data_IF_008959655079
#
_entry.id   IF_008959655079
#
_cell.length_a   1.000
_cell.length_b   1.000
_cell.length_c   1.000
_cell.angle_alpha   90.00
_cell.angle_beta   90.00
_cell.angle_gamma   90.00
#
_symmetry.space_group_name_H-M   'P 1'
#
loop_
_entity.id
_entity.type
_entity.pdbx_description
1 polymer ?
2 non-polymer ?
3 non-polymer ?
4 non-polymer ?
5 non-polymer ?
6 water ?
#
# COMPACT_ATOMS: atom_id res chain seq x y z
N UNK A 6 -4.69 -21.08 25.43
CA UNK A 6 -3.95 -20.82 24.20
C UNK A 6 -4.15 -19.38 23.78
N UNK A 7 -3.27 -18.47 24.17
CA UNK A 7 -3.52 -17.11 23.74
C UNK A 7 -2.79 -16.76 22.43
N UNK A 8 -2.89 -15.50 22.05
CA UNK A 8 -2.69 -15.10 20.67
C UNK A 8 -2.05 -13.73 20.67
N UNK A 9 -1.21 -13.45 19.65
CA UNK A 9 -0.76 -12.07 19.48
C UNK A 9 -1.84 -11.21 18.83
N UNK A 10 -2.88 -11.85 18.31
CA UNK A 10 -3.90 -11.20 17.48
C UNK A 10 -5.19 -11.03 18.29
N UNK A 11 -5.97 -10.02 17.94
CA UNK A 11 -7.41 -10.05 18.21
C UNK A 11 -8.24 -9.82 16.94
N UNK A 12 -9.20 -10.70 16.70
CA UNK A 12 -10.07 -10.62 15.53
C UNK A 12 -11.32 -9.79 15.82
N UNK A 13 -11.72 -8.97 14.85
CA UNK A 13 -12.97 -8.23 14.91
C UNK A 13 -13.90 -8.61 13.76
N UNK A 14 -15.19 -8.32 13.95
CA UNK A 14 -16.07 -8.08 12.81
C UNK A 14 -16.41 -6.60 12.73
N UNK A 15 -17.08 -6.22 11.66
CA UNK A 15 -17.32 -4.79 11.38
C UNK A 15 -18.12 -4.11 12.49
N UNK A 16 -19.06 -4.85 13.09
CA UNK A 16 -19.80 -4.38 14.25
C UNK A 16 -18.86 -4.02 15.40
N UNK A 17 -18.13 -5.02 15.90
CA UNK A 17 -17.16 -4.80 16.98
C UNK A 17 -16.27 -3.62 16.63
N UNK A 18 -15.82 -3.58 15.38
CA UNK A 18 -14.80 -2.63 14.98
C UNK A 18 -15.35 -1.22 14.90
N UNK A 19 -16.55 -1.06 14.36
CA UNK A 19 -17.07 0.29 14.10
C UNK A 19 -17.34 1.07 15.39
N UNK A 20 -17.66 0.34 16.46
CA UNK A 20 -17.78 0.93 17.80
C UNK A 20 -16.55 1.71 18.23
N UNK A 21 -15.39 1.31 17.72
CA UNK A 21 -14.13 1.89 18.16
C UNK A 21 -13.86 3.22 17.45
N UNK A 22 -14.83 3.68 16.68
CA UNK A 22 -14.72 4.99 16.04
C UNK A 22 -14.65 6.12 17.06
N UNK A 23 -15.32 5.94 18.19
CA UNK A 23 -15.63 7.04 19.12
C UNK A 23 -16.07 8.31 18.42
N UNK A 24 -15.38 9.41 18.73
CA UNK A 24 -15.87 10.72 18.35
C UNK A 24 -15.38 11.16 16.98
N UNK A 25 -14.54 10.33 16.37
CA UNK A 25 -13.68 10.78 15.27
C UNK A 25 -14.51 11.44 14.17
N UNK A 26 -14.14 12.67 13.78
CA UNK A 26 -14.77 13.43 12.69
C UNK A 26 -14.71 12.69 11.36
N UNK A 27 -15.69 12.91 10.49
CA UNK A 27 -15.57 12.49 9.09
C UNK A 27 -15.33 13.68 8.20
N UNK A 28 -14.13 13.76 7.63
CA UNK A 28 -13.68 14.98 6.97
C UNK A 28 -13.75 14.90 5.45
N UNK A 29 -14.43 13.88 4.93
CA UNK A 29 -14.38 13.58 3.50
C UNK A 29 -15.77 13.56 2.86
N UNK A 30 -15.91 14.29 1.75
CA UNK A 30 -17.17 14.33 1.00
C UNK A 30 -17.26 13.17 0.01
N UNK A 31 -18.44 12.92 -0.54
CA UNK A 31 -18.57 11.82 -1.50
C UNK A 31 -17.86 12.08 -2.82
N UNK A 32 -17.79 13.34 -3.24
CA UNK A 32 -16.99 13.67 -4.41
C UNK A 32 -15.51 13.41 -4.16
N UNK A 33 -15.03 13.72 -2.95
CA UNK A 33 -13.63 13.56 -2.60
C UNK A 33 -13.26 12.07 -2.53
N UNK A 34 -14.11 11.29 -1.86
CA UNK A 34 -13.98 9.84 -1.82
C UNK A 34 -13.89 9.20 -3.20
N UNK A 35 -14.69 9.73 -4.13
CA UNK A 35 -14.72 9.20 -5.50
C UNK A 35 -13.37 9.35 -6.20
N UNK A 36 -12.70 10.47 -6.02
CA UNK A 36 -11.40 10.69 -6.65
C UNK A 36 -10.29 9.81 -6.10
N UNK A 37 -10.54 9.15 -4.97
CA UNK A 37 -9.53 8.28 -4.36
C UNK A 37 -9.79 6.83 -4.74
N UNK A 38 -10.95 6.55 -5.30
CA UNK A 38 -11.37 5.18 -5.59
C UNK A 38 -10.75 4.68 -6.90
N UNK A 39 -10.14 3.50 -6.87
CA UNK A 39 -9.60 2.91 -8.08
C UNK A 39 -10.60 2.03 -8.80
N UNK A 40 -10.34 1.74 -10.09
CA UNK A 40 -11.28 0.94 -10.88
C UNK A 40 -11.68 -0.36 -10.20
N UNK A 41 -12.99 -0.54 -10.00
CA UNK A 41 -13.54 -1.79 -9.48
C UNK A 41 -13.69 -1.74 -7.97
N UNK A 42 -13.16 -0.68 -7.36
CA UNK A 42 -13.25 -0.55 -5.91
C UNK A 42 -14.59 0.03 -5.48
N UNK A 43 -15.10 -0.46 -4.36
CA UNK A 43 -16.50 -0.21 -4.04
C UNK A 43 -16.68 0.63 -2.77
N UNK A 44 -15.64 1.35 -2.37
CA UNK A 44 -15.67 2.02 -1.08
C UNK A 44 -16.70 3.13 -1.08
N UNK A 45 -17.60 3.12 -0.08
CA UNK A 45 -18.48 4.26 0.16
C UNK A 45 -18.18 4.95 1.49
N UNK A 46 -18.82 6.09 1.73
CA UNK A 46 -18.63 6.84 2.96
C UNK A 46 -18.94 5.98 4.18
N UNK A 47 -19.85 5.04 4.03
CA UNK A 47 -20.18 4.19 5.17
C UNK A 47 -18.94 3.38 5.59
N UNK A 48 -18.31 2.71 4.63
CA UNK A 48 -17.09 1.96 4.87
C UNK A 48 -16.00 2.87 5.43
N UNK A 49 -15.86 4.06 4.87
CA UNK A 49 -14.92 5.00 5.47
C UNK A 49 -15.22 5.22 6.95
N UNK A 50 -16.51 5.14 7.30
CA UNK A 50 -16.99 5.56 8.61
C UNK A 50 -16.75 4.45 9.62
N UNK A 51 -17.11 3.24 9.23
CA UNK A 51 -17.08 2.10 10.14
C UNK A 51 -15.75 1.32 10.14
N UNK A 52 -14.93 1.57 9.13
CA UNK A 52 -13.69 0.84 8.94
C UNK A 52 -12.47 1.76 9.01
N UNK A 53 -12.48 2.81 8.22
CA UNK A 53 -11.26 3.61 8.13
C UNK A 53 -11.10 4.54 9.31
N UNK A 54 -12.17 4.78 10.05
CA UNK A 54 -12.12 5.89 10.98
C UNK A 54 -11.60 5.42 12.34
N UNK A 55 -12.03 4.23 12.78
CA UNK A 55 -11.35 3.55 13.87
C UNK A 55 -9.86 3.37 13.57
N UNK A 56 -9.55 2.93 12.35
CA UNK A 56 -8.17 2.79 11.91
C UNK A 56 -7.41 4.11 12.07
N UNK A 57 -8.01 5.20 11.64
CA UNK A 57 -7.28 6.47 11.71
C UNK A 57 -7.05 6.88 13.17
N UNK A 58 -7.95 6.43 14.04
CA UNK A 58 -7.87 6.70 15.46
C UNK A 58 -6.70 5.93 16.10
N UNK A 59 -6.78 4.60 16.08
CA UNK A 59 -5.63 3.76 16.40
C UNK A 59 -4.29 4.31 15.90
N UNK A 60 -4.18 4.65 14.63
CA UNK A 60 -2.94 5.23 14.14
C UNK A 60 -2.51 6.46 14.92
N UNK A 61 -3.47 7.32 15.29
CA UNK A 61 -3.11 8.64 15.82
C UNK A 61 -2.72 8.53 17.30
N UNK A 62 -3.41 7.63 17.99
CA UNK A 62 -2.96 7.10 19.27
C UNK A 62 -1.51 6.59 19.26
N UNK A 63 -1.07 6.09 18.12
CA UNK A 63 0.24 5.43 18.03
C UNK A 63 1.34 6.36 17.54
N UNK A 64 1.00 7.36 16.74
CA UNK A 64 1.99 8.37 16.38
C UNK A 64 2.58 9.00 17.64
N UNK A 65 1.72 9.26 18.62
CA UNK A 65 2.14 9.93 19.84
C UNK A 65 3.03 8.96 20.62
N UNK A 66 2.47 7.79 20.91
CA UNK A 66 3.16 6.69 21.58
C UNK A 66 4.51 6.30 20.97
N UNK A 67 4.59 6.28 19.64
CA UNK A 67 5.80 5.84 18.95
C UNK A 67 6.87 6.93 19.02
N UNK A 68 6.44 8.17 19.21
CA UNK A 68 7.40 9.24 19.40
C UNK A 68 8.16 9.16 20.72
N UNK A 69 7.44 8.81 21.80
CA UNK A 69 8.05 8.59 23.11
C UNK A 69 9.26 7.64 23.00
N UNK A 70 9.23 6.77 22.00
CA UNK A 70 10.22 5.71 21.86
C UNK A 70 11.53 6.18 21.24
N UNK A 71 11.46 7.11 20.29
CA UNK A 71 12.66 7.68 19.72
C UNK A 71 13.19 8.75 20.65
N UNK A 72 12.28 9.33 21.43
CA UNK A 72 12.62 10.28 22.46
C UNK A 72 13.50 9.59 23.51
N UNK A 73 13.09 8.39 23.93
CA UNK A 73 13.82 7.62 24.93
C UNK A 73 15.26 7.34 24.50
N UNK A 74 15.43 6.96 23.24
CA UNK A 74 16.76 6.72 22.71
C UNK A 74 17.61 7.98 22.60
N UNK A 75 17.00 9.05 22.11
CA UNK A 75 17.70 10.33 22.00
C UNK A 75 18.14 10.77 23.40
N UNK A 76 17.28 10.54 24.39
CA UNK A 76 17.59 10.94 25.74
C UNK A 76 18.81 10.15 26.21
N UNK A 77 18.79 8.84 25.94
CA UNK A 77 19.88 7.95 26.29
C UNK A 77 21.20 8.39 25.68
N UNK A 78 21.14 8.79 24.42
CA UNK A 78 22.33 9.23 23.69
C UNK A 78 22.76 10.63 24.11
N UNK A 79 22.01 11.23 25.03
CA UNK A 79 22.25 12.60 25.48
C UNK A 79 22.06 13.63 24.38
N UNK A 80 21.08 13.39 23.52
CA UNK A 80 20.93 14.13 22.27
C UNK A 80 20.10 15.41 22.46
N UNK A 81 20.39 16.45 21.66
CA UNK A 81 19.58 17.65 21.54
C UNK A 81 18.11 17.52 21.96
N UNK A 82 17.41 16.52 21.41
CA UNK A 82 15.95 16.41 21.55
C UNK A 82 15.17 16.97 20.36
N UNK A 83 14.10 16.28 19.98
CA UNK A 83 13.41 16.57 18.72
C UNK A 83 12.65 17.90 18.78
N UNK A 84 13.13 18.87 18.01
CA UNK A 84 12.32 20.03 17.63
C UNK A 84 11.01 19.61 16.96
N UNK A 85 9.88 20.15 17.46
CA UNK A 85 8.56 19.58 17.20
C UNK A 85 8.01 20.01 15.83
N UNK A 86 8.77 20.85 15.14
CA UNK A 86 8.51 21.17 13.73
C UNK A 86 9.15 20.11 12.82
N UNK A 87 9.51 18.97 13.40
CA UNK A 87 10.29 17.93 12.72
C UNK A 87 10.45 16.68 13.60
N UNK A 88 9.34 16.01 13.93
CA UNK A 88 9.45 14.74 14.66
C UNK A 88 9.94 13.61 13.76
N UNK A 89 10.19 12.43 14.32
CA UNK A 89 10.57 11.28 13.52
C UNK A 89 9.39 10.74 12.69
N UNK A 90 9.52 10.76 11.35
CA UNK A 90 8.44 10.40 10.45
C UNK A 90 7.84 9.03 10.77
N UNK A 91 6.52 8.98 10.90
CA UNK A 91 5.80 7.72 11.09
C UNK A 91 5.66 6.99 9.74
N UNK A 92 6.09 5.74 9.69
CA UNK A 92 6.10 5.01 8.42
C UNK A 92 5.02 3.93 8.42
N UNK A 93 4.19 3.95 7.38
CA UNK A 93 3.09 3.02 7.31
C UNK A 93 3.21 2.21 6.03
N UNK A 94 3.20 0.89 6.20
CA UNK A 94 3.32 0.00 5.07
C UNK A 94 1.92 -0.45 4.68
N UNK A 95 1.68 -0.63 3.38
CA UNK A 95 0.42 -1.22 2.93
C UNK A 95 0.69 -2.30 1.91
N UNK A 96 0.27 -3.53 2.22
CA UNK A 96 0.65 -4.67 1.42
C UNK A 96 -0.58 -5.44 0.93
N UNK A 97 -0.36 -6.33 -0.04
CA UNK A 97 -1.36 -7.30 -0.45
C UNK A 97 -1.25 -7.62 -1.95
N UNK A 98 -2.11 -8.51 -2.44
CA UNK A 98 -2.07 -8.90 -3.85
C UNK A 98 -2.28 -7.72 -4.79
N UNK A 99 -1.78 -7.86 -6.01
CA UNK A 99 -2.29 -7.13 -7.16
C UNK A 99 -3.81 -7.24 -7.12
N UNK A 100 -4.50 -6.16 -7.49
CA UNK A 100 -5.95 -6.18 -7.72
C UNK A 100 -6.76 -6.29 -6.45
N UNK A 101 -6.15 -6.01 -5.30
CA UNK A 101 -6.84 -6.22 -4.03
C UNK A 101 -7.28 -4.89 -3.46
N UNK A 102 -6.85 -3.78 -4.06
CA UNK A 102 -7.28 -2.46 -3.61
C UNK A 102 -6.36 -1.71 -2.66
N UNK A 103 -5.10 -2.17 -2.54
CA UNK A 103 -4.09 -1.47 -1.73
C UNK A 103 -4.12 0.01 -2.05
N UNK A 104 -4.01 0.29 -3.35
CA UNK A 104 -4.13 1.62 -3.91
C UNK A 104 -5.17 2.50 -3.22
N UNK A 105 -6.34 1.94 -2.96
CA UNK A 105 -7.48 2.73 -2.55
C UNK A 105 -7.37 2.90 -1.04
N UNK A 106 -7.07 1.80 -0.36
CA UNK A 106 -6.83 1.85 1.08
C UNK A 106 -5.77 2.89 1.42
N UNK A 107 -4.75 3.02 0.58
CA UNK A 107 -3.67 3.94 0.91
C UNK A 107 -4.03 5.41 0.63
N UNK A 108 -4.64 5.68 -0.51
CA UNK A 108 -5.15 7.04 -0.82
C UNK A 108 -6.22 7.52 0.17
N UNK A 109 -7.10 6.61 0.58
CA UNK A 109 -8.10 6.98 1.58
C UNK A 109 -7.44 7.30 2.91
N UNK A 110 -6.57 6.41 3.37
CA UNK A 110 -5.85 6.63 4.61
C UNK A 110 -5.05 7.94 4.54
N UNK A 111 -4.36 8.18 3.43
CA UNK A 111 -3.58 9.40 3.32
C UNK A 111 -4.52 10.57 3.55
N UNK A 112 -5.70 10.49 2.93
CA UNK A 112 -6.61 11.63 2.95
C UNK A 112 -7.10 11.88 4.37
N UNK A 113 -7.61 10.83 5.00
CA UNK A 113 -8.03 10.92 6.39
C UNK A 113 -6.96 11.50 7.32
N UNK A 114 -5.70 11.14 7.11
CA UNK A 114 -4.65 11.57 8.03
C UNK A 114 -4.19 13.01 7.79
N UNK A 115 -4.27 13.48 6.55
CA UNK A 115 -3.93 14.87 6.26
C UNK A 115 -5.00 15.83 6.79
N UNK A 116 -6.17 15.29 7.12
CA UNK A 116 -7.24 16.08 7.69
C UNK A 116 -7.29 15.91 9.22
N UNK A 117 -6.12 15.86 9.84
CA UNK A 117 -6.03 15.87 11.28
C UNK A 117 -5.49 17.23 11.74
N UNK A 118 -5.46 17.43 13.05
CA UNK A 118 -5.58 18.76 13.63
C UNK A 118 -4.41 19.72 13.40
N UNK A 119 -3.21 19.20 13.16
CA UNK A 119 -2.15 20.10 12.70
C UNK A 119 -2.13 20.29 11.17
N UNK A 120 -2.86 19.44 10.46
CA UNK A 120 -2.63 19.22 9.04
C UNK A 120 -1.20 18.72 8.78
N UNK A 121 -0.96 17.45 9.10
CA UNK A 121 0.33 16.78 8.91
C UNK A 121 0.66 16.55 7.43
N UNK A 122 1.88 16.84 7.02
CA UNK A 122 2.37 16.42 5.71
C UNK A 122 2.41 14.89 5.62
N UNK A 123 1.47 14.32 4.86
CA UNK A 123 1.31 12.88 4.72
C UNK A 123 1.62 12.47 3.28
N UNK A 124 2.79 11.88 3.07
CA UNK A 124 3.17 11.50 1.73
C UNK A 124 2.84 10.04 1.47
N UNK A 125 2.61 9.71 0.20
CA UNK A 125 2.25 8.36 -0.20
C UNK A 125 3.14 7.98 -1.36
N UNK A 126 3.83 6.85 -1.20
CA UNK A 126 4.73 6.38 -2.24
C UNK A 126 4.46 4.90 -2.51
N UNK A 127 4.37 4.53 -3.78
CA UNK A 127 4.25 3.13 -4.14
C UNK A 127 5.62 2.60 -4.50
N UNK A 128 5.85 1.31 -4.27
CA UNK A 128 7.10 0.68 -4.68
C UNK A 128 7.25 0.48 -6.20
N UNK A 129 6.24 0.86 -6.97
CA UNK A 129 6.27 0.76 -8.42
C UNK A 129 7.52 1.47 -8.93
N UNK A 130 7.79 2.64 -8.36
CA UNK A 130 8.92 3.45 -8.78
C UNK A 130 10.26 2.75 -8.63
N UNK A 131 10.30 1.67 -7.84
CA UNK A 131 11.57 1.02 -7.54
C UNK A 131 11.65 -0.30 -8.26
N UNK A 132 10.76 -0.52 -9.22
CA UNK A 132 10.95 -1.63 -10.15
C UNK A 132 12.19 -1.32 -10.99
N UNK A 133 12.98 -2.34 -11.30
CA UNK A 133 13.99 -2.14 -12.34
C UNK A 133 13.28 -1.80 -13.64
N UNK A 134 13.89 -0.92 -14.44
CA UNK A 134 13.37 -0.56 -15.76
C UNK A 134 13.30 -1.81 -16.62
N UNK A 135 12.52 -1.75 -17.69
CA UNK A 135 12.30 -2.96 -18.49
C UNK A 135 13.60 -3.50 -19.05
N UNK A 136 14.49 -2.61 -19.48
CA UNK A 136 15.75 -2.98 -20.11
C UNK A 136 16.55 -3.80 -19.10
N UNK A 137 16.55 -3.36 -17.84
CA UNK A 137 17.30 -4.06 -16.81
C UNK A 137 16.63 -5.36 -16.38
N UNK A 138 15.30 -5.40 -16.42
CA UNK A 138 14.60 -6.65 -16.19
C UNK A 138 14.87 -7.65 -17.31
N UNK A 139 14.77 -7.19 -18.56
CA UNK A 139 15.08 -8.02 -19.72
C UNK A 139 16.44 -8.70 -19.50
N UNK A 140 17.43 -7.89 -19.11
CA UNK A 140 18.77 -8.40 -18.94
C UNK A 140 18.84 -9.46 -17.85
N UNK A 141 18.14 -9.24 -16.74
CA UNK A 141 18.06 -10.26 -15.70
C UNK A 141 17.12 -11.40 -16.03
N UNK A 142 16.43 -11.29 -17.16
CA UNK A 142 15.42 -12.29 -17.50
C UNK A 142 14.18 -12.33 -16.62
N UNK A 143 13.74 -11.17 -16.14
CA UNK A 143 12.65 -11.10 -15.17
C UNK A 143 11.44 -10.35 -15.73
N UNK A 144 11.35 -10.24 -17.05
CA UNK A 144 10.26 -9.50 -17.68
C UNK A 144 8.91 -10.12 -17.40
N UNK A 145 8.93 -11.36 -16.90
CA UNK A 145 7.72 -12.07 -16.51
C UNK A 145 7.70 -12.38 -15.03
N UNK A 146 8.41 -11.56 -14.26
CA UNK A 146 8.36 -11.66 -12.80
C UNK A 146 8.28 -10.26 -12.20
N UNK A 147 7.84 -9.33 -13.04
CA UNK A 147 7.52 -7.98 -12.58
C UNK A 147 6.59 -8.10 -11.38
N UNK A 148 7.00 -7.54 -10.25
CA UNK A 148 6.23 -7.70 -9.01
C UNK A 148 6.80 -8.71 -8.02
N UNK A 149 7.61 -9.64 -8.50
CA UNK A 149 8.34 -10.53 -7.59
C UNK A 149 9.44 -9.74 -6.87
N UNK A 150 9.87 -10.20 -5.69
CA UNK A 150 10.82 -9.42 -4.89
C UNK A 150 12.05 -9.01 -5.68
N UNK A 151 12.55 -9.92 -6.50
CA UNK A 151 13.82 -9.69 -7.21
C UNK A 151 13.63 -8.77 -8.42
N UNK A 152 12.41 -8.31 -8.67
CA UNK A 152 12.21 -7.41 -9.80
C UNK A 152 12.33 -5.96 -9.34
N UNK A 153 12.60 -5.79 -8.05
CA UNK A 153 12.76 -4.48 -7.41
C UNK A 153 14.22 -4.12 -7.07
N UNK A 154 14.53 -2.84 -7.12
CA UNK A 154 15.78 -2.36 -6.58
C UNK A 154 15.58 -2.13 -5.10
N UNK A 155 15.68 -3.20 -4.33
CA UNK A 155 15.45 -3.15 -2.89
C UNK A 155 16.42 -2.24 -2.16
N UNK A 156 17.68 -2.25 -2.58
CA UNK A 156 18.70 -1.35 -2.03
C UNK A 156 18.26 0.11 -2.19
N UNK A 157 17.88 0.46 -3.41
CA UNK A 157 17.42 1.82 -3.69
C UNK A 157 16.22 2.20 -2.83
N UNK A 158 15.34 1.23 -2.61
CA UNK A 158 14.11 1.43 -1.85
C UNK A 158 14.37 1.65 -0.37
N UNK A 159 15.19 0.75 0.18
CA UNK A 159 15.71 0.86 1.53
C UNK A 159 16.45 2.17 1.76
N UNK A 160 17.27 2.59 0.80
CA UNK A 160 17.92 3.90 0.90
C UNK A 160 16.89 5.00 0.99
N UNK A 161 15.86 4.91 0.16
CA UNK A 161 14.84 5.95 0.14
C UNK A 161 14.17 6.07 1.50
N UNK A 162 13.68 4.96 2.05
CA UNK A 162 12.84 5.04 3.25
C UNK A 162 13.73 5.35 4.45
N UNK A 163 14.93 4.79 4.43
CA UNK A 163 15.92 5.08 5.47
C UNK A 163 16.23 6.57 5.47
N UNK A 164 16.51 7.13 4.30
CA UNK A 164 16.75 8.57 4.19
C UNK A 164 15.64 9.39 4.83
N UNK A 165 14.39 9.08 4.49
CA UNK A 165 13.25 9.81 5.01
C UNK A 165 13.11 9.68 6.52
N UNK A 166 13.18 8.45 7.03
CA UNK A 166 12.86 8.26 8.45
C UNK A 166 13.94 8.82 9.35
N UNK A 167 15.16 8.89 8.81
CA UNK A 167 16.33 9.41 9.52
C UNK A 167 16.39 10.94 9.53
N UNK A 168 15.40 11.60 8.91
CA UNK A 168 15.21 13.04 9.07
C UNK A 168 15.70 13.91 7.93
N UNK A 169 16.14 13.29 6.84
CA UNK A 169 16.54 14.04 5.65
C UNK A 169 15.48 15.06 5.22
N UNK A 170 15.93 16.13 4.55
CA UNK A 170 15.07 17.23 4.17
C UNK A 170 14.31 16.91 2.89
N UNK A 171 15.00 16.23 1.97
CA UNK A 171 14.35 15.63 0.83
C UNK A 171 14.92 14.28 0.42
N UNK A 172 14.05 13.46 -0.19
CA UNK A 172 14.43 12.18 -0.76
C UNK A 172 13.70 11.98 -2.10
N UNK A 173 14.37 11.33 -3.03
CA UNK A 173 13.81 11.13 -4.36
C UNK A 173 13.57 9.67 -4.69
N UNK A 174 12.39 9.37 -5.23
CA UNK A 174 12.07 8.05 -5.75
C UNK A 174 11.88 8.16 -7.25
N UNK A 175 12.25 7.11 -8.01
CA UNK A 175 11.84 7.15 -9.42
C UNK A 175 10.33 6.92 -9.57
N UNK A 176 9.84 7.05 -10.80
CA UNK A 176 8.40 7.02 -11.03
C UNK A 176 8.04 6.03 -12.13
N UNK A 177 7.08 5.16 -11.86
CA UNK A 177 6.66 4.14 -12.81
C UNK A 177 5.38 4.55 -13.57
N UNK A 178 5.28 4.22 -14.84
CA UNK A 178 4.04 4.45 -15.60
C UNK A 178 3.42 3.11 -15.97
N UNK A 179 2.20 2.86 -15.47
CA UNK A 179 1.45 1.66 -15.83
C UNK A 179 1.14 1.65 -17.33
N UNK A 180 0.80 2.82 -17.87
CA UNK A 180 0.44 2.93 -19.27
C UNK A 180 1.58 2.53 -20.18
N UNK A 181 2.75 3.12 -19.95
CA UNK A 181 3.93 2.84 -20.76
C UNK A 181 4.63 1.57 -20.28
N UNK A 182 4.21 1.05 -19.13
CA UNK A 182 4.69 -0.23 -18.61
C UNK A 182 6.16 -0.19 -18.20
N UNK A 183 6.65 0.98 -17.83
CA UNK A 183 8.06 1.15 -17.53
C UNK A 183 8.31 2.31 -16.57
N UNK A 184 9.54 2.38 -16.06
CA UNK A 184 10.00 3.55 -15.31
C UNK A 184 10.10 4.75 -16.25
N UNK A 185 9.74 5.93 -15.79
CA UNK A 185 9.70 7.10 -16.69
C UNK A 185 11.06 7.81 -16.68
N UNK A 186 11.68 7.94 -17.86
CA UNK A 186 12.95 8.65 -17.94
C UNK A 186 12.87 10.02 -17.29
N UNK A 187 13.72 10.27 -16.30
CA UNK A 187 13.90 11.62 -15.81
C UNK A 187 12.85 12.09 -14.81
N UNK A 188 11.88 11.22 -14.51
CA UNK A 188 10.82 11.58 -13.58
C UNK A 188 11.30 11.27 -12.16
N UNK A 189 10.94 12.13 -11.23
CA UNK A 189 11.21 11.84 -9.82
C UNK A 189 10.06 12.27 -8.94
N UNK A 190 9.84 11.52 -7.87
CA UNK A 190 8.96 11.95 -6.81
C UNK A 190 9.77 12.44 -5.61
N UNK A 191 9.50 13.66 -5.19
CA UNK A 191 10.30 14.26 -4.11
C UNK A 191 9.49 14.29 -2.82
N UNK A 192 10.03 13.64 -1.79
CA UNK A 192 9.40 13.58 -0.47
C UNK A 192 10.21 14.41 0.53
N UNK A 193 9.55 15.34 1.21
CA UNK A 193 10.26 16.34 2.03
C UNK A 193 9.87 16.26 3.49
N UNK A 194 10.64 15.49 4.25
CA UNK A 194 10.41 15.37 5.70
C UNK A 194 8.92 15.34 6.05
N UNK A 195 8.17 14.41 5.45
CA UNK A 195 6.77 14.31 5.86
C UNK A 195 6.64 13.89 7.32
N UNK A 196 5.47 14.16 7.91
CA UNK A 196 5.14 13.64 9.23
C UNK A 196 4.81 12.15 9.15
N UNK A 197 4.31 11.74 8.00
CA UNK A 197 3.81 10.38 7.81
C UNK A 197 4.07 9.99 6.37
N UNK A 198 4.78 8.88 6.19
CA UNK A 198 5.02 8.34 4.86
C UNK A 198 4.28 7.01 4.81
N UNK A 199 3.44 6.85 3.79
CA UNK A 199 2.75 5.59 3.58
C UNK A 199 3.45 4.97 2.40
N UNK A 200 3.90 3.74 2.58
CA UNK A 200 4.63 3.06 1.52
C UNK A 200 3.80 1.86 1.10
N UNK A 201 3.44 1.83 -0.17
CA UNK A 201 2.44 0.89 -0.64
C UNK A 201 3.07 -0.05 -1.68
N UNK A 202 2.93 -1.35 -1.49
CA UNK A 202 3.46 -2.26 -2.50
C UNK A 202 3.17 -3.70 -2.13
N UNK A 203 3.14 -4.57 -3.14
CA UNK A 203 3.12 -6.02 -2.99
C UNK A 203 3.93 -6.59 -1.85
N UNK A 204 5.21 -6.22 -1.81
CA UNK A 204 6.16 -6.99 -1.01
C UNK A 204 6.73 -6.21 0.16
N UNK A 205 6.07 -5.12 0.53
CA UNK A 205 6.65 -4.17 1.46
C UNK A 205 6.86 -4.82 2.83
N UNK A 206 6.16 -5.91 3.12
CA UNK A 206 6.30 -6.52 4.44
C UNK A 206 7.30 -7.67 4.48
N UNK A 207 7.93 -7.95 3.34
CA UNK A 207 9.01 -8.91 3.29
C UNK A 207 10.09 -8.63 4.35
N UNK A 208 10.79 -9.72 4.64
CA UNK A 208 11.83 -9.77 5.66
C UNK A 208 12.95 -10.57 5.00
N UNK A 209 14.16 -10.53 5.58
CA UNK A 209 15.32 -11.17 4.96
C UNK A 209 16.68 -10.92 5.60
N UNK A 210 17.75 -11.41 4.96
CA UNK A 210 19.07 -11.43 5.56
C UNK A 210 19.64 -10.03 5.67
N UNK A 211 18.90 -9.03 5.22
CA UNK A 211 19.33 -7.67 5.47
C UNK A 211 18.17 -6.86 6.04
N UNK A 212 18.49 -5.73 6.65
CA UNK A 212 17.45 -4.83 7.13
C UNK A 212 16.62 -4.36 5.94
N UNK A 213 15.29 -4.38 6.07
CA UNK A 213 14.43 -3.94 4.97
C UNK A 213 13.41 -2.90 5.39
N UNK A 214 12.71 -2.31 4.42
CA UNK A 214 11.69 -1.32 4.74
C UNK A 214 10.64 -1.82 5.74
N UNK A 215 10.32 -3.12 5.74
CA UNK A 215 9.42 -3.63 6.79
C UNK A 215 9.95 -3.38 8.20
N UNK A 216 11.28 -3.36 8.34
CA UNK A 216 11.89 -3.18 9.67
C UNK A 216 11.76 -1.72 10.10
N UNK A 217 11.54 -0.83 9.13
CA UNK A 217 11.29 0.56 9.48
C UNK A 217 9.83 0.94 9.72
N UNK A 218 8.89 0.02 9.56
CA UNK A 218 7.48 0.41 9.62
C UNK A 218 7.11 0.61 11.07
N UNK A 219 6.40 1.69 11.36
CA UNK A 219 5.77 1.90 12.65
C UNK A 219 4.34 1.35 12.73
N UNK A 220 3.81 0.97 11.58
CA UNK A 220 2.47 0.38 11.49
C UNK A 220 2.36 -0.19 10.11
N UNK A 221 1.62 -1.29 9.95
CA UNK A 221 1.45 -1.82 8.61
C UNK A 221 0.05 -2.38 8.43
N UNK A 222 -0.41 -2.35 7.17
CA UNK A 222 -1.70 -2.91 6.82
C UNK A 222 -1.49 -3.96 5.75
N UNK A 223 -2.21 -5.08 5.88
CA UNK A 223 -2.30 -6.04 4.81
C UNK A 223 -3.76 -6.18 4.36
N UNK A 224 -4.04 -5.83 3.10
CA UNK A 224 -5.38 -5.90 2.55
C UNK A 224 -5.60 -7.29 1.97
N UNK A 225 -6.52 -8.03 2.58
CA UNK A 225 -6.67 -9.46 2.33
C UNK A 225 -8.01 -9.75 1.63
N UNK A 226 -8.06 -10.85 0.90
CA UNK A 226 -9.33 -11.40 0.43
C UNK A 226 -9.06 -12.83 0.01
N UNK A 227 -10.11 -13.60 -0.23
CA UNK A 227 -9.94 -14.95 -0.75
C UNK A 227 -9.28 -14.93 -2.12
N UNK A 228 -8.36 -15.87 -2.32
CA UNK A 228 -7.59 -15.90 -3.55
C UNK A 228 -8.47 -15.97 -4.79
N UNK A 229 -9.56 -16.74 -4.72
CA UNK A 229 -10.50 -16.85 -5.84
C UNK A 229 -11.19 -15.52 -6.12
N UNK A 230 -11.54 -14.79 -5.07
CA UNK A 230 -12.13 -13.48 -5.24
C UNK A 230 -11.12 -12.53 -5.90
N UNK A 231 -9.87 -12.54 -5.43
CA UNK A 231 -8.89 -11.63 -6.01
C UNK A 231 -8.66 -11.93 -7.49
N UNK A 232 -8.65 -13.20 -7.86
CA UNK A 232 -8.56 -13.54 -9.29
C UNK A 232 -9.75 -13.01 -10.06
N UNK A 233 -10.94 -13.15 -9.49
CA UNK A 233 -12.14 -12.57 -10.08
C UNK A 233 -12.00 -11.04 -10.26
N UNK A 234 -11.55 -10.34 -9.22
CA UNK A 234 -11.39 -8.89 -9.34
C UNK A 234 -10.37 -8.52 -10.40
N UNK A 235 -9.34 -9.36 -10.52
CA UNK A 235 -8.27 -9.08 -11.45
C UNK A 235 -8.75 -9.30 -12.90
N UNK A 236 -9.39 -10.44 -13.15
CA UNK A 236 -9.87 -10.75 -14.49
C UNK A 236 -10.91 -9.70 -14.88
N UNK A 237 -11.80 -9.42 -13.94
CA UNK A 237 -12.90 -8.54 -14.23
C UNK A 237 -12.40 -7.12 -14.53
N UNK A 238 -11.37 -6.67 -13.82
CA UNK A 238 -10.76 -5.37 -14.11
C UNK A 238 -9.99 -5.38 -15.41
N UNK A 239 -9.35 -6.49 -15.73
CA UNK A 239 -8.79 -6.69 -17.05
C UNK A 239 -9.82 -6.47 -18.17
N UNK A 240 -11.00 -7.10 -18.09
CA UNK A 240 -12.06 -6.86 -19.09
C UNK A 240 -12.48 -5.40 -19.13
N UNK A 241 -12.67 -4.78 -17.97
CA UNK A 241 -13.06 -3.37 -17.93
C UNK A 241 -12.04 -2.44 -18.57
N UNK A 242 -10.77 -2.80 -18.56
CA UNK A 242 -9.76 -1.85 -19.01
C UNK A 242 -9.63 -1.84 -20.52
N UNK A 243 -10.28 -2.78 -21.21
CA UNK A 243 -10.34 -2.65 -22.67
C UNK A 243 -10.91 -1.31 -23.10
N UNK A 244 -11.79 -0.72 -22.31
CA UNK A 244 -12.34 0.57 -22.72
C UNK A 244 -11.85 1.76 -21.90
N UNK A 245 -11.09 1.52 -20.82
CA UNK A 245 -10.39 2.62 -20.17
C UNK A 245 -8.93 2.70 -20.63
N UNK A 246 -8.04 2.03 -19.90
CA UNK A 246 -6.62 2.17 -20.21
C UNK A 246 -6.16 1.55 -21.52
N UNK A 247 -6.55 0.31 -21.81
CA UNK A 247 -6.02 -0.38 -22.99
C UNK A 247 -6.48 0.32 -24.25
N UNK A 248 -7.49 1.19 -24.10
CA UNK A 248 -8.11 1.85 -25.23
C UNK A 248 -7.19 2.91 -25.82
N UNK A 249 -6.43 3.56 -24.95
CA UNK A 249 -5.33 4.43 -25.33
C UNK A 249 -4.39 3.73 -26.31
N UNK A 250 -4.02 4.41 -27.40
CA UNK A 250 -3.13 3.80 -28.37
C UNK A 250 -1.69 3.70 -27.85
N UNK A 251 -1.36 4.52 -26.85
CA UNK A 251 -0.05 4.44 -26.22
C UNK A 251 0.04 3.33 -25.20
N UNK A 252 -1.12 2.79 -24.80
CA UNK A 252 -1.11 1.74 -23.80
C UNK A 252 -0.17 0.64 -24.27
N UNK A 253 0.64 0.15 -23.35
CA UNK A 253 1.54 -0.94 -23.68
C UNK A 253 0.71 -2.17 -24.02
N UNK A 254 -0.51 -2.22 -23.50
CA UNK A 254 -1.38 -3.37 -23.71
C UNK A 254 -2.55 -3.05 -24.61
N UNK A 255 -2.35 -2.09 -25.50
CA UNK A 255 -3.38 -1.66 -26.43
C UNK A 255 -3.96 -2.80 -27.26
N UNK A 256 -3.17 -3.85 -27.49
CA UNK A 256 -3.65 -4.94 -28.32
C UNK A 256 -4.78 -5.70 -27.63
N UNK A 257 -4.91 -5.50 -26.32
CA UNK A 257 -5.92 -6.22 -25.57
C UNK A 257 -7.30 -5.57 -25.67
N UNK A 258 -7.33 -4.31 -26.08
CA UNK A 258 -8.59 -3.58 -26.24
C UNK A 258 -9.58 -4.32 -27.15
N UNK A 259 -9.05 -5.01 -28.15
CA UNK A 259 -9.87 -5.69 -29.15
C UNK A 259 -10.41 -7.04 -28.70
N UNK A 260 -9.73 -7.71 -27.77
CA UNK A 260 -10.14 -9.05 -27.35
C UNK A 260 -11.64 -9.14 -27.05
N UNK A 261 -12.24 -10.27 -27.41
CA UNK A 261 -13.58 -10.63 -26.94
C UNK A 261 -13.60 -10.83 -25.43
N UNK A 262 -14.79 -10.73 -24.84
CA UNK A 262 -14.98 -11.11 -23.46
C UNK A 262 -14.22 -12.38 -23.12
N UNK A 263 -14.38 -13.42 -23.93
CA UNK A 263 -13.78 -14.71 -23.59
C UNK A 263 -12.30 -14.80 -23.94
N UNK A 264 -11.87 -14.16 -25.03
CA UNK A 264 -10.46 -14.06 -25.33
C UNK A 264 -9.72 -13.37 -24.18
N UNK A 265 -10.37 -12.34 -23.63
CA UNK A 265 -9.82 -11.52 -22.56
C UNK A 265 -9.73 -12.31 -21.25
N UNK A 266 -10.78 -13.07 -20.95
CA UNK A 266 -10.81 -13.92 -19.77
C UNK A 266 -9.66 -14.93 -19.85
N UNK A 267 -9.48 -15.51 -21.03
CA UNK A 267 -8.37 -16.43 -21.23
C UNK A 267 -7.04 -15.76 -20.94
N UNK A 268 -6.80 -14.60 -21.57
CA UNK A 268 -5.55 -13.88 -21.35
C UNK A 268 -5.35 -13.52 -19.88
N UNK A 269 -6.39 -12.96 -19.25
CA UNK A 269 -6.25 -12.46 -17.89
C UNK A 269 -5.98 -13.61 -16.95
N UNK A 270 -6.62 -14.75 -17.21
CA UNK A 270 -6.38 -15.94 -16.42
C UNK A 270 -4.95 -16.46 -16.52
N UNK A 271 -4.37 -16.40 -17.71
CA UNK A 271 -3.05 -16.96 -17.92
C UNK A 271 -1.96 -16.13 -17.21
N UNK A 272 -2.15 -14.82 -17.17
CA UNK A 272 -1.31 -13.91 -16.39
C UNK A 272 -1.46 -14.10 -14.89
N UNK A 273 -2.70 -14.23 -14.42
CA UNK A 273 -2.92 -14.50 -13.01
C UNK A 273 -2.22 -15.80 -12.64
N UNK A 274 -2.30 -16.78 -13.53
CA UNK A 274 -1.83 -18.14 -13.25
C UNK A 274 -0.31 -18.18 -13.25
N UNK A 275 0.31 -17.43 -14.16
CA UNK A 275 1.75 -17.51 -14.35
C UNK A 275 2.56 -16.48 -13.56
N UNK A 276 1.92 -15.39 -13.13
CA UNK A 276 2.66 -14.32 -12.45
C UNK A 276 2.06 -13.94 -11.09
N UNK A 277 0.87 -13.35 -11.12
CA UNK A 277 0.36 -12.69 -9.93
C UNK A 277 0.00 -13.69 -8.83
N UNK A 278 -0.44 -14.87 -9.21
CA UNK A 278 -0.89 -15.80 -8.20
C UNK A 278 0.32 -16.47 -7.52
N UNK A 279 1.29 -16.97 -8.31
CA UNK A 279 2.46 -17.58 -7.66
C UNK A 279 3.19 -16.55 -6.80
N UNK A 280 3.19 -15.30 -7.23
CA UNK A 280 3.77 -14.25 -6.40
C UNK A 280 2.99 -14.05 -5.09
N UNK A 281 1.67 -14.19 -5.19
CA UNK A 281 0.81 -13.99 -4.04
C UNK A 281 1.07 -15.12 -3.05
N UNK A 282 1.08 -16.35 -3.56
CA UNK A 282 1.30 -17.54 -2.73
C UNK A 282 2.71 -17.60 -2.14
N UNK A 283 3.71 -17.36 -2.99
CA UNK A 283 5.09 -17.61 -2.63
C UNK A 283 5.67 -16.43 -1.84
N UNK A 284 5.22 -15.21 -2.12
CA UNK A 284 5.86 -14.06 -1.48
C UNK A 284 5.00 -13.17 -0.62
N UNK A 285 3.81 -12.79 -1.09
CA UNK A 285 2.96 -11.81 -0.41
C UNK A 285 2.26 -12.40 0.81
N UNK A 286 1.54 -13.51 0.61
CA UNK A 286 0.80 -14.10 1.71
C UNK A 286 1.70 -14.51 2.88
N UNK A 287 2.92 -15.03 2.59
CA UNK A 287 3.79 -15.34 3.72
C UNK A 287 4.16 -14.13 4.57
N UNK A 288 3.82 -12.93 4.13
CA UNK A 288 4.08 -11.76 4.96
C UNK A 288 2.87 -11.29 5.78
N UNK A 289 1.69 -11.83 5.47
CA UNK A 289 0.51 -11.51 6.24
C UNK A 289 0.65 -11.56 7.76
N UNK A 290 1.39 -12.55 8.31
CA UNK A 290 1.39 -12.68 9.77
C UNK A 290 2.02 -11.51 10.53
N UNK A 291 2.82 -10.67 9.86
CA UNK A 291 3.46 -9.54 10.52
C UNK A 291 2.67 -8.25 10.53
N UNK A 292 1.62 -8.20 9.70
CA UNK A 292 0.90 -6.93 9.51
C UNK A 292 0.29 -6.50 10.84
N UNK A 293 0.33 -5.21 11.16
CA UNK A 293 -0.39 -4.74 12.34
C UNK A 293 -1.92 -4.94 12.22
N UNK A 294 -2.46 -4.67 11.02
CA UNK A 294 -3.89 -4.82 10.78
C UNK A 294 -4.17 -5.48 9.44
N UNK A 295 -4.78 -6.67 9.47
CA UNK A 295 -5.32 -7.27 8.26
C UNK A 295 -6.78 -6.86 8.03
N UNK A 296 -7.05 -6.31 6.85
CA UNK A 296 -8.40 -5.91 6.46
C UNK A 296 -8.94 -6.93 5.49
N UNK A 297 -9.83 -7.79 5.98
CA UNK A 297 -10.38 -8.87 5.16
C UNK A 297 -11.62 -8.42 4.41
N UNK A 298 -11.55 -8.49 3.08
CA UNK A 298 -12.64 -8.11 2.22
C UNK A 298 -13.41 -9.36 1.80
N UNK A 299 -14.72 -9.19 1.66
CA UNK A 299 -15.57 -10.19 1.03
C UNK A 299 -15.61 -10.01 -0.48
N UNK A 300 -16.24 -10.98 -1.15
CA UNK A 300 -16.29 -11.02 -2.60
C UNK A 300 -16.74 -9.70 -3.23
N UNK A 301 -17.39 -8.85 -2.45
CA UNK A 301 -17.91 -7.60 -2.99
C UNK A 301 -17.00 -6.40 -2.72
N UNK A 302 -15.75 -6.68 -2.31
CA UNK A 302 -14.74 -5.69 -1.93
C UNK A 302 -14.96 -5.07 -0.55
N UNK A 303 -15.97 -5.57 0.15
CA UNK A 303 -16.42 -4.98 1.40
C UNK A 303 -15.52 -5.48 2.53
N UNK A 304 -14.93 -4.56 3.29
CA UNK A 304 -14.17 -5.01 4.45
C UNK A 304 -15.11 -5.42 5.58
N UNK A 305 -15.14 -6.72 5.88
CA UNK A 305 -16.06 -7.25 6.88
C UNK A 305 -15.42 -7.81 8.14
N UNK A 306 -14.16 -8.22 8.06
CA UNK A 306 -13.43 -8.64 9.26
C UNK A 306 -12.08 -7.94 9.37
N UNK A 307 -11.56 -7.84 10.59
CA UNK A 307 -10.22 -7.28 10.84
C UNK A 307 -9.43 -8.11 11.83
N UNK A 308 -8.12 -8.21 11.65
CA UNK A 308 -7.24 -8.88 12.62
C UNK A 308 -6.17 -7.91 13.08
N UNK A 309 -6.23 -7.53 14.36
CA UNK A 309 -5.23 -6.62 14.90
C UNK A 309 -4.13 -7.39 15.63
N UNK A 310 -2.89 -6.94 15.47
CA UNK A 310 -1.82 -7.40 16.33
C UNK A 310 -1.87 -6.64 17.64
N UNK A 311 -2.16 -7.33 18.74
CA UNK A 311 -1.96 -6.68 20.03
C UNK A 311 -0.56 -6.86 20.57
N UNK A 312 0.07 -7.98 20.20
CA UNK A 312 1.51 -8.18 20.35
C UNK A 312 2.21 -8.35 19.00
X LIG B 1 -4.06 -2.60 -6.00
X LIG B 1 -5.31 -3.03 -6.92
X LIG B 1 -4.23 -1.05 -5.61
X LIG B 1 -3.96 -3.41 -4.76
X LIG B 1 -2.76 -2.64 -6.95
X LIG B 1 -2.66 -2.98 -8.53
X LIG B 1 -1.27 -2.99 -9.00
X LIG B 1 -3.50 -4.16 -8.87
X LIG B 1 -3.31 -1.65 -9.10
X LIG B 1 -2.68 -0.38 -8.89
X LIG B 1 -3.27 0.66 -9.83
X LIG B 1 -2.62 0.41 -11.08
X LIG B 1 -4.75 0.32 -10.04
X LIG B 1 -5.56 1.33 -9.44
X LIG B 1 -4.97 0.43 -11.54
X LIG B 1 -5.65 1.67 -11.74
X LIG B 1 -3.58 0.58 -12.14
X LIG B 1 -3.41 -0.57 -13.03
X LIG B 1 -3.34 -1.87 -12.70
X LIG B 1 -3.14 -2.57 -13.81
X LIG B 1 -3.04 -1.72 -14.84
X LIG B 1 -2.79 -1.88 -16.19
X LIG B 1 -2.68 -3.01 -16.65
X LIG B 1 -2.77 -0.74 -17.00
X LIG B 1 -2.97 0.53 -16.42
X LIG B 1 -2.92 1.64 -17.17
X LIG B 1 -3.21 0.65 -15.11
X LIG B 1 -3.23 -0.44 -14.33
X LIG C 1 1.88 5.01 -11.45
X LIG C 1 1.33 4.62 -12.85
X LIG C 1 0.17 5.53 -13.32
X LIG C 1 0.64 6.98 -13.53
X LIG C 1 -0.44 5.00 -14.61
X LIG C 1 0.20 5.56 -15.89
X LIG C 1 2.07 6.23 -11.23
X LIG C 1 2.20 4.09 -10.67
X LIG C 1 1.86 7.18 -13.76
X LIG C 1 -0.24 7.87 -13.54
X LIG C 1 0.17 4.80 -16.88
X LIG C 1 0.68 6.72 -15.89
X LIG C 1 -0.85 5.45 -12.32
X LIG D 1 -12.17 -16.27 -13.09
X LIG E 1 7.16 -4.50 -3.00
X LIG F 1 10.74 -6.05 -1.68
X LIG G 1 8.85 -15.37 4.48
X LIG G 1 9.52 -16.40 5.16
X LIG G 1 9.15 -14.04 5.17
X LIG G 1 7.95 -13.33 5.43
X LIG G 1 10.10 -13.24 4.30
X LIG G 1 9.39 -12.24 3.62
X LIG H 1 -19.08 -2.17 1.44
X LIG H 1 -18.25 -1.52 2.37
X LIG H 1 -18.39 -2.16 0.09
X LIG H 1 -17.95 -0.86 -0.16
X LIG H 1 -19.36 -2.60 -1.01
X LIG H 1 -19.22 -3.98 -1.26
X LIG I 1 16.42 9.35 -10.19
X LIG I 1 15.20 8.92 -9.62
X LIG I 1 16.16 10.66 -10.91
X LIG I 1 16.25 10.47 -12.31
X LIG I 1 17.15 11.74 -10.45
X LIG I 1 17.36 11.71 -9.04
X LIG J 1 -8.89 -13.93 4.27
X LIG J 1 -10.08 -13.18 4.44
X LIG J 1 -9.15 -15.17 3.40
X LIG J 1 -10.08 -15.99 4.07
X LIG J 1 -7.87 -15.96 3.14
X LIG J 1 -6.89 -15.19 2.47
X LIG K 1 13.59 -5.64 18.72
X LIG K 1 14.49 -6.70 18.44
X LIG K 1 13.62 -4.59 17.61
X LIG K 1 14.93 -4.11 17.41
X LIG K 1 12.72 -3.43 18.03
X LIG K 1 11.45 -3.90 18.44
X LIG L 1 11.11 -4.56 13.97
X LIG L 1 11.43 -3.21 14.18
X LIG L 1 12.36 -5.41 13.77
X LIG L 1 13.15 -4.87 12.74
X LIG L 1 11.99 -6.85 13.42
X LIG L 1 11.48 -7.55 14.54
X LIG M 1 18.69 8.92 -3.41
X LIG M 1 18.45 10.12 -4.12
X LIG M 1 17.42 8.60 -2.61
X LIG M 1 17.42 9.44 -1.48
X LIG M 1 17.38 7.13 -2.16
X LIG M 1 16.96 6.24 -3.18
X LIG N 1 9.54 22.37 2.90
X LIG N 1 8.78 22.42 1.71
X LIG N 1 10.35 23.66 3.01
X LIG N 1 11.71 23.34 3.02
X LIG N 1 9.98 24.41 4.29
X LIG N 1 8.92 23.75 4.96
X LIG O 1 -16.53 -4.46 -12.86
X LIG O 1 -17.17 -4.02 -14.04
X LIG O 1 -15.66 -3.32 -12.33
X LIG O 1 -16.29 -2.08 -12.56
X LIG O 1 -14.28 -3.33 -12.99
X LIG O 1 -13.39 -4.14 -12.25
X LIG P 1 0.15 15.58 0.27
X LIG P 1 -1.20 15.16 0.27
X LIG P 1 0.59 15.96 1.69
X LIG P 1 -0.46 15.80 2.60
X LIG P 1 1.07 17.41 1.72
X LIG P 1 2.29 17.53 1.01
X LIG Q 1 10.66 -16.46 -3.52
X LIG Q 1 11.57 -17.11 -2.64
X LIG Q 1 11.26 -16.30 -4.91
X LIG Q 1 11.76 -15.00 -5.11
X LIG Q 1 10.19 -16.62 -5.95
X LIG Q 1 8.91 -16.27 -5.47
X LIG R 1 -5.56 7.65 -9.31
X LIG R 1 -5.50 8.93 -8.75
X LIG R 1 -6.97 7.35 -9.82
X LIG R 1 -7.89 7.34 -8.74
X LIG R 1 -6.94 5.97 -10.48
X LIG R 1 -7.98 5.88 -11.43
X LIG S 1 11.30 0.90 16.05
X LIG S 1 11.71 -0.45 16.20
X LIG S 1 10.60 1.15 14.72
X LIG S 1 9.44 0.36 14.56
X LIG S 1 11.53 0.93 13.54
X LIG S 1 12.19 2.14 13.22
#
# INVERSE_FOLDING_TARGET
MSRLSEPSPYVEFDRRQWRALRMSTPLALTEEELVGLRGLGEQIDLLEVEEVYLPLARLIHLQVAARQRLFAATAEFLGEPQQNPDRPVPFIIGVAGSVAVGKSTTARVLQALLARWDHHPRVDLVTTDGFLYPNAELQRRNLMHRKGFPESYNRRALMRFVTSVKSGSDYACAPVYSHLHYDIIPGAEQVVRHPDILILEGLNVLQTGPTLMVSDLFDFSLYVDARIEDIEQWYVSRFLAMRTTAFADPESHFHHYAAFSDSQAVVAAREIWRTINRPNLVENILPTRPRATLVLRKDADHSINRLRLRKL
GDP PB O1B O2B O3B O3A PA O1A O2A O5' C5' C4' O4' C3' O3' C2' O2' C1' N9 C8 N7 C5 C6 O6 N1 C2 N2 N3 C4
FLC CAC CA CB CBC CG CGC OA1 OA2 OB1 OB2 OG1 OG2 OHB
CL CL
CL CL
CL CL
GOL C1 O1 C2 O2 C3 O3
GOL C1 O1 C2 O2 C3 O3
GOL C1 O1 C2 O2 C3 O3
GOL C1 O1 C2 O2 C3 O3
GOL C1 O1 C2 O2 C3 O3
GOL C1 O1 C2 O2 C3 O3
GOL C1 O1 C2 O2 C3 O3
GOL C1 O1 C2 O2 C3 O3
GOL C1 O1 C2 O2 C3 O3
GOL C1 O1 C2 O2 C3 O3
GOL C1 O1 C2 O2 C3 O3
GOL C1 O1 C2 O2 C3 O3
GOL C1 O1 C2 O2 C3 O3
#
